data_IF_808471051688
#
_entry.id   IF_808471051688
#
_cell.length_a   1.000
_cell.length_b   1.000
_cell.length_c   1.000
_cell.angle_alpha   90.00
_cell.angle_beta   90.00
_cell.angle_gamma   90.00
#
_symmetry.space_group_name_H-M   'P 1'
#
loop_
_entity.id
_entity.type
_entity.pdbx_description
1 polymer ?
#
# COMPACT_ATOMS: atom_id res chain seq x y z
N UNK A 1 -9.50 -0.24 -20.16
CA UNK A 1 -8.56 0.58 -19.35
C UNK A 1 -8.96 0.57 -17.88
N UNK A 2 -8.72 -0.55 -17.21
CA UNK A 2 -9.01 -0.66 -15.79
C UNK A 2 -7.77 -1.11 -15.04
N UNK A 3 -6.78 -0.22 -15.00
CA UNK A 3 -5.56 -0.50 -14.29
C UNK A 3 -5.07 0.70 -13.51
N UNK A 4 -5.44 0.77 -12.25
CA UNK A 4 -5.08 1.89 -11.40
C UNK A 4 -4.32 1.40 -10.18
N UNK A 5 -3.28 0.61 -10.44
CA UNK A 5 -2.51 0.00 -9.38
C UNK A 5 -1.61 1.03 -8.70
N UNK A 6 -1.50 0.89 -7.39
CA UNK A 6 -0.77 1.83 -6.56
C UNK A 6 0.43 1.17 -5.92
N UNK A 7 1.48 1.95 -5.71
CA UNK A 7 2.70 1.48 -5.10
C UNK A 7 2.92 2.17 -3.77
N UNK A 8 3.14 1.38 -2.72
CA UNK A 8 3.53 1.92 -1.44
C UNK A 8 4.93 1.45 -1.07
N UNK A 9 5.86 2.37 -1.05
CA UNK A 9 7.19 2.03 -0.66
C UNK A 9 7.50 2.45 0.76
N UNK A 10 6.71 1.96 1.68
CA UNK A 10 6.88 2.32 3.08
C UNK A 10 6.34 1.26 4.01
N UNK A 11 6.62 0.00 3.68
CA UNK A 11 6.12 -1.12 4.46
C UNK A 11 7.06 -1.46 5.61
N UNK A 12 6.58 -1.35 6.85
CA UNK A 12 7.35 -1.76 8.03
C UNK A 12 7.37 -3.27 8.19
N UNK A 13 8.52 -3.81 8.52
CA UNK A 13 8.69 -5.25 8.68
C UNK A 13 8.11 -5.73 10.01
N UNK A 14 7.70 -4.78 10.84
CA UNK A 14 7.12 -5.09 12.14
C UNK A 14 5.67 -5.51 12.00
N UNK A 15 5.06 -5.25 10.84
CA UNK A 15 3.66 -5.58 10.65
C UNK A 15 3.48 -6.46 9.41
N UNK A 16 2.29 -7.01 9.27
CA UNK A 16 1.95 -7.81 8.10
C UNK A 16 1.06 -7.03 7.16
N UNK A 17 0.88 -7.52 5.94
CA UNK A 17 0.11 -6.77 4.93
C UNK A 17 -1.31 -6.50 5.41
N UNK A 18 -1.81 -7.35 6.31
CA UNK A 18 -3.16 -7.18 6.85
C UNK A 18 -3.31 -5.82 7.53
N UNK A 19 -2.24 -5.39 8.20
CA UNK A 19 -2.23 -4.10 8.88
C UNK A 19 -2.23 -2.96 7.87
N UNK A 20 -1.37 -3.08 6.86
CA UNK A 20 -1.25 -2.01 5.87
C UNK A 20 -2.51 -1.95 5.00
N UNK A 21 -3.06 -3.10 4.64
CA UNK A 21 -4.27 -3.15 3.83
C UNK A 21 -5.40 -2.37 4.48
N UNK A 22 -5.51 -2.50 5.80
CA UNK A 22 -6.51 -1.79 6.56
C UNK A 22 -6.28 -0.28 6.50
N UNK A 23 -5.02 0.12 6.50
CA UNK A 23 -4.68 1.53 6.40
C UNK A 23 -5.02 2.03 5.00
N UNK A 24 -4.74 1.21 4.00
CA UNK A 24 -5.03 1.54 2.61
C UNK A 24 -6.54 1.64 2.40
N UNK A 25 -7.28 0.73 3.04
CA UNK A 25 -8.73 0.68 2.91
C UNK A 25 -9.41 1.87 3.57
N UNK A 26 -8.64 2.67 4.30
CA UNK A 26 -9.21 3.86 4.93
C UNK A 26 -9.69 4.85 3.87
N UNK A 27 -9.11 4.79 2.68
CA UNK A 27 -9.47 5.68 1.59
C UNK A 27 -10.56 5.08 0.71
N UNK A 28 -10.65 3.76 0.70
CA UNK A 28 -11.66 3.10 -0.09
C UNK A 28 -11.57 1.60 -0.03
N UNK A 29 -12.49 0.93 -0.70
CA UNK A 29 -12.55 -0.52 -0.71
C UNK A 29 -11.37 -1.09 -1.48
N UNK A 30 -10.61 -1.97 -0.85
CA UNK A 30 -9.46 -2.60 -1.49
C UNK A 30 -9.92 -3.77 -2.36
N UNK A 31 -9.34 -3.89 -3.54
CA UNK A 31 -9.69 -4.96 -4.45
C UNK A 31 -8.61 -6.03 -4.45
N UNK A 32 -7.38 -5.63 -4.18
CA UNK A 32 -6.29 -6.58 -4.11
C UNK A 32 -5.01 -5.94 -3.62
N UNK A 33 -4.30 -6.65 -2.75
CA UNK A 33 -3.02 -6.16 -2.22
C UNK A 33 -1.94 -7.21 -2.39
N UNK A 34 -0.87 -6.82 -3.07
CA UNK A 34 0.28 -7.68 -3.23
C UNK A 34 1.44 -7.16 -2.40
N UNK A 35 1.64 -7.76 -1.25
CA UNK A 35 2.77 -7.43 -0.41
C UNK A 35 3.97 -8.24 -0.85
N UNK A 36 4.97 -7.55 -1.38
CA UNK A 36 6.19 -8.22 -1.78
C UNK A 36 6.99 -8.59 -0.54
N UNK A 37 7.05 -9.87 -0.27
CA UNK A 37 7.68 -10.36 0.94
C UNK A 37 8.93 -11.16 0.64
N UNK A 38 9.82 -11.21 1.62
CA UNK A 38 11.05 -11.98 1.53
C UNK A 38 10.80 -13.37 2.08
N UNK A 39 10.62 -14.34 1.19
CA UNK A 39 10.18 -15.67 1.57
C UNK A 39 11.17 -16.35 2.53
N UNK A 40 12.41 -15.88 2.54
CA UNK A 40 13.43 -16.43 3.41
C UNK A 40 13.21 -16.02 4.87
N UNK A 41 12.85 -14.77 5.08
CA UNK A 41 12.66 -14.26 6.44
C UNK A 41 11.18 -14.16 6.81
N UNK A 42 10.32 -14.24 5.80
CA UNK A 42 8.87 -14.05 5.96
C UNK A 42 8.57 -12.60 6.33
N UNK A 43 9.49 -11.72 5.98
CA UNK A 43 9.35 -10.30 6.26
C UNK A 43 8.96 -9.54 4.99
N UNK A 44 8.62 -8.28 5.14
CA UNK A 44 8.22 -7.45 3.99
C UNK A 44 9.46 -6.87 3.34
N UNK A 45 9.38 -6.60 2.04
CA UNK A 45 10.50 -6.01 1.30
C UNK A 45 10.56 -4.50 1.54
N UNK A 46 9.54 -3.96 2.17
CA UNK A 46 9.49 -2.54 2.42
C UNK A 46 8.54 -1.83 1.49
N UNK A 47 7.91 -2.58 0.60
CA UNK A 47 6.98 -1.99 -0.35
C UNK A 47 5.92 -3.01 -0.76
N UNK A 48 4.79 -2.50 -1.26
CA UNK A 48 3.69 -3.33 -1.71
C UNK A 48 2.95 -2.65 -2.87
N UNK A 49 2.08 -3.40 -3.51
CA UNK A 49 1.30 -2.89 -4.63
C UNK A 49 -0.16 -3.23 -4.43
N UNK A 50 -1.04 -2.27 -4.62
CA UNK A 50 -2.46 -2.49 -4.37
C UNK A 50 -3.33 -1.75 -5.37
N UNK A 51 -4.63 -1.98 -5.28
CA UNK A 51 -5.61 -1.33 -6.15
C UNK A 51 -6.97 -1.37 -5.49
N UNK A 52 -7.72 -0.27 -5.60
CA UNK A 52 -9.04 -0.19 -5.00
C UNK A 52 -10.10 -0.79 -5.91
N UNK A 53 -11.30 -0.99 -5.36
CA UNK A 53 -12.41 -1.49 -6.14
C UNK A 53 -12.83 -0.47 -7.18
N UNK A 54 -12.75 0.80 -6.80
CA UNK A 54 -13.08 1.89 -7.70
C UNK A 54 -11.80 2.56 -8.21
N UNK A 55 -11.68 2.71 -9.54
CA UNK A 55 -10.49 3.26 -10.18
C UNK A 55 -10.26 4.74 -9.85
N UNK A 56 -11.29 5.43 -9.41
CA UNK A 56 -11.19 6.87 -9.15
C UNK A 56 -10.64 7.11 -7.75
N UNK A 57 -10.79 6.13 -6.86
CA UNK A 57 -10.23 6.23 -5.53
C UNK A 57 -8.72 6.34 -5.58
N UNK A 58 -8.13 5.65 -6.56
CA UNK A 58 -6.68 5.61 -6.71
C UNK A 58 -6.04 7.00 -6.64
N UNK A 59 -6.52 7.92 -7.47
CA UNK A 59 -5.95 9.26 -7.51
C UNK A 59 -6.20 10.01 -6.20
N UNK A 60 -7.35 9.76 -5.59
CA UNK A 60 -7.71 10.41 -4.34
C UNK A 60 -6.91 9.83 -3.19
N UNK A 61 -6.69 8.53 -3.25
CA UNK A 61 -5.97 7.80 -2.23
C UNK A 61 -4.53 8.27 -2.13
N UNK A 62 -3.80 8.23 -3.24
CA UNK A 62 -2.40 8.65 -3.27
C UNK A 62 -2.25 10.06 -2.70
N UNK A 63 -3.23 10.91 -3.00
CA UNK A 63 -3.19 12.31 -2.58
C UNK A 63 -3.05 12.47 -1.06
N UNK A 64 -3.69 11.59 -0.31
CA UNK A 64 -3.60 11.66 1.14
C UNK A 64 -2.72 10.56 1.73
N UNK A 65 -2.73 9.41 1.10
CA UNK A 65 -2.05 8.22 1.61
C UNK A 65 -0.53 8.36 1.47
N UNK A 66 -0.11 9.17 0.51
CA UNK A 66 1.32 9.45 0.31
C UNK A 66 1.89 10.21 1.50
N UNK A 67 2.38 9.48 2.48
CA UNK A 67 2.98 10.09 3.65
C UNK A 67 2.08 9.96 4.86
N UNK A 68 1.36 8.85 4.93
CA UNK A 68 0.46 8.62 6.03
C UNK A 68 0.72 7.28 6.69
N UNK A 69 1.03 7.33 7.98
CA UNK A 69 1.27 6.15 8.80
C UNK A 69 1.75 6.61 10.18
N UNK A 70 1.38 5.87 11.21
CA UNK A 70 1.65 6.29 12.59
C UNK A 70 3.11 6.05 12.97
N UNK A 71 3.68 7.02 13.69
CA UNK A 71 5.05 6.93 14.15
C UNK A 71 6.02 7.60 13.20
N UNK A 72 7.21 7.05 13.04
CA UNK A 72 8.21 7.60 12.13
C UNK A 72 8.09 6.93 10.78
N UNK A 73 7.53 5.73 10.80
CA UNK A 73 7.27 4.97 9.58
C UNK A 73 6.17 5.64 8.78
N UNK A 74 6.30 5.60 7.47
CA UNK A 74 5.37 6.29 6.58
C UNK A 74 5.22 5.53 5.27
N UNK A 75 4.13 5.80 4.57
CA UNK A 75 3.85 5.12 3.32
C UNK A 75 4.19 6.03 2.14
N UNK A 76 5.09 5.58 1.30
CA UNK A 76 5.36 6.28 0.06
C UNK A 76 4.42 5.76 -1.01
N UNK A 77 3.33 6.49 -1.22
CA UNK A 77 2.28 6.03 -2.11
C UNK A 77 2.30 6.79 -3.43
N UNK A 78 2.20 6.04 -4.52
CA UNK A 78 2.19 6.64 -5.86
C UNK A 78 1.65 5.62 -6.85
N UNK A 79 1.46 6.02 -8.10
CA UNK A 79 1.08 5.10 -9.16
C UNK A 79 2.18 4.06 -9.34
N UNK A 80 1.81 2.79 -9.35
CA UNK A 80 2.78 1.72 -9.44
C UNK A 80 3.46 1.71 -10.80
N UNK A 81 4.72 1.37 -10.81
CA UNK A 81 5.51 1.32 -12.03
C UNK A 81 5.19 0.06 -12.82
#
# INVERSE_FOLDING_TARGET
AMGNKIYVGGLPTCLNQDQVKELLQSFGELKGLNLVMDTNTNLNKGFAFFEYCDPSVTDHAIAGLHGMLLGDRRLVVQRSI
#
